data_IF_642931051614
#
_entry.id   IF_642931051614
#
_cell.length_a   1.000
_cell.length_b   1.000
_cell.length_c   1.000
_cell.angle_alpha   90.00
_cell.angle_beta   90.00
_cell.angle_gamma   90.00
#
_symmetry.space_group_name_H-M   'P 1'
#
loop_
_entity.id
_entity.type
_entity.pdbx_description
1 polymer ?
#
# COMPACT_ATOMS: atom_id res chain seq x y z
N UNK A 1 -11.06 20.09 -17.51
CA UNK A 1 -9.69 19.76 -16.36
C UNK A 1 -8.68 20.91 -16.94
N UNK A 2 -8.44 21.69 -16.05
CA UNK A 2 -7.13 22.74 -16.17
C UNK A 2 -5.73 22.26 -16.21
N UNK A 3 -5.43 21.98 -17.76
CA UNK A 3 -4.15 21.21 -17.90
C UNK A 3 -2.88 22.31 -17.96
N UNK A 4 -1.59 22.26 -17.88
CA UNK A 4 -0.65 22.76 -17.60
C UNK A 4 -0.01 22.45 -18.97
N UNK A 5 0.72 23.34 -20.26
CA UNK A 5 1.07 23.25 -20.78
C UNK A 5 2.36 21.73 -21.04
N UNK A 6 2.87 21.84 -20.36
CA UNK A 6 3.32 20.14 -20.19
C UNK A 6 2.74 18.97 -20.57
N UNK A 7 1.44 19.07 -19.81
CA UNK A 7 0.55 18.36 -19.29
C UNK A 7 -0.47 18.02 -20.32
N UNK A 8 -0.48 19.23 -21.70
CA UNK A 8 -1.28 19.31 -22.74
C UNK A 8 -0.39 18.84 -23.91
N UNK A 9 1.36 19.40 -24.03
CA UNK A 9 1.87 18.25 -24.73
C UNK A 9 2.87 16.71 -24.30
N UNK A 10 2.23 16.55 -23.70
CA UNK A 10 1.89 14.89 -22.60
C UNK A 10 0.77 14.83 -23.75
N UNK A 11 -0.34 15.38 -23.39
CA UNK A 11 -1.44 14.51 -23.90
C UNK A 11 -1.65 14.82 -25.96
N UNK A 12 -0.85 15.91 -26.28
CA UNK A 12 -1.23 15.51 -27.58
C UNK A 12 0.23 14.77 -27.96
N UNK A 13 0.97 14.34 -27.47
CA UNK A 13 2.29 13.53 -28.23
C UNK A 13 3.31 13.94 -28.39
N UNK A 14 3.52 14.93 -28.12
CA UNK A 14 4.95 16.03 -28.14
C UNK A 14 6.41 15.08 -27.45
N UNK A 15 5.77 14.01 -26.65
CA UNK A 15 6.56 12.96 -25.67
C UNK A 15 6.52 11.32 -26.06
N UNK A 16 5.75 11.34 -27.60
CA UNK A 16 5.71 10.00 -28.13
C UNK A 16 4.43 9.39 -27.15
N UNK A 17 4.21 8.26 -27.69
CA UNK A 17 2.36 7.45 -27.87
C UNK A 17 2.56 6.85 -26.44
N UNK A 18 3.36 6.72 -26.11
CA UNK A 18 3.76 5.65 -24.87
C UNK A 18 2.31 6.82 -23.68
N UNK A 19 3.67 8.25 -23.44
CA UNK A 19 3.63 9.14 -22.78
C UNK A 19 1.80 9.62 -22.68
N UNK A 20 1.67 9.91 -24.16
CA UNK A 20 0.42 10.14 -24.75
C UNK A 20 -1.26 9.11 -23.91
N UNK A 21 -0.49 8.39 -23.92
CA UNK A 21 -1.73 6.81 -23.94
C UNK A 21 -1.72 7.41 -22.24
N UNK A 22 -0.46 6.96 -21.94
CA UNK A 22 -0.78 7.44 -20.05
C UNK A 22 -1.18 8.39 -19.61
N UNK A 23 -1.04 10.05 -19.98
CA UNK A 23 -1.75 11.14 -19.74
C UNK A 23 -3.36 11.39 -20.43
N UNK A 24 -3.83 10.06 -21.49
CA UNK A 24 -5.02 10.21 -21.54
C UNK A 24 -5.63 9.34 -20.55
N UNK A 25 -4.95 8.72 -19.89
CA UNK A 25 -5.83 8.11 -18.92
C UNK A 25 -5.81 8.68 -17.46
N UNK A 26 -5.26 9.52 -17.13
CA UNK A 26 -4.60 9.90 -15.79
C UNK A 26 -5.66 11.24 -15.87
N UNK A 27 -5.79 11.99 -17.37
CA UNK A 27 -7.09 13.17 -17.63
C UNK A 27 -8.04 12.28 -17.34
N UNK A 28 -8.85 10.87 -17.80
CA UNK A 28 -9.99 10.31 -17.78
C UNK A 28 -10.03 9.73 -16.54
N UNK A 29 -9.44 9.11 -15.64
CA UNK A 29 -9.56 9.42 -14.08
C UNK A 29 -9.77 10.69 -13.63
N UNK A 30 -9.22 12.19 -14.15
CA UNK A 30 -9.70 12.68 -13.44
C UNK A 30 -10.84 13.34 -13.75
N UNK A 31 -11.25 13.47 -14.65
CA UNK A 31 -12.50 13.78 -15.74
C UNK A 31 -13.73 12.67 -14.33
N UNK A 32 -13.29 11.50 -14.12
CA UNK A 32 -14.40 10.45 -13.67
C UNK A 32 -14.54 10.88 -12.19
N UNK A 33 -13.30 11.65 -11.67
CA UNK A 33 -13.62 11.96 -10.13
C UNK A 33 -13.31 13.50 -9.71
N UNK A 34 -14.18 14.41 -10.77
CA UNK A 34 -14.47 15.97 -10.82
C UNK A 34 -12.98 16.90 -11.16
N UNK A 35 -11.95 15.56 -10.83
CA UNK A 35 -10.63 17.03 -10.66
C UNK A 35 -10.86 18.13 -11.39
N UNK A 36 -10.54 19.40 -10.49
CA UNK A 36 -10.17 20.12 -11.75
C UNK A 36 -8.75 20.57 -12.33
N UNK A 37 -7.66 19.93 -11.76
CA UNK A 37 -6.11 20.02 -12.42
C UNK A 37 -5.77 19.35 -12.21
N UNK A 38 -4.17 18.71 -12.52
CA UNK A 38 -3.54 17.48 -11.99
C UNK A 38 -2.39 18.49 -11.50
N UNK A 39 -1.40 17.67 -10.54
CA UNK A 39 -0.65 18.17 -9.65
C UNK A 39 0.54 17.08 -9.72
N UNK A 40 1.86 17.40 -9.98
CA UNK A 40 3.07 17.00 -9.83
C UNK A 40 3.20 15.87 -9.17
N UNK A 41 3.43 14.87 -8.65
CA UNK A 41 4.27 13.55 -8.35
C UNK A 41 5.42 13.76 -7.98
N UNK A 42 6.19 13.33 -6.88
CA UNK A 42 7.78 13.18 -6.81
C UNK A 42 8.08 11.65 -6.05
N UNK A 43 7.06 10.69 -6.18
CA UNK A 43 7.73 9.14 -5.81
C UNK A 43 6.55 8.27 -6.27
N UNK A 44 6.85 7.42 -7.22
CA UNK A 44 6.13 6.66 -7.51
C UNK A 44 5.83 5.15 -6.62
N UNK A 45 4.82 4.35 -6.73
CA UNK A 45 5.49 2.55 -6.23
C UNK A 45 4.47 1.86 -7.59
N UNK A 46 5.01 0.65 -7.91
CA UNK A 46 3.76 0.38 -9.11
C UNK A 46 4.03 -1.30 -8.74
N UNK A 47 3.36 -1.86 -8.98
CA UNK A 47 2.93 -3.36 -9.55
C UNK A 47 4.20 -4.48 -9.99
N UNK A 48 4.76 -5.43 -9.76
CA UNK A 48 5.41 -5.88 -10.41
C UNK A 48 5.00 -7.79 -9.77
N UNK A 49 3.85 -7.84 -10.33
CA UNK A 49 3.50 -8.94 -9.55
C UNK A 49 3.48 -10.20 -10.60
N UNK A 50 3.98 -10.15 -11.54
CA UNK A 50 3.88 -11.60 -12.48
C UNK A 50 2.79 -12.31 -12.79
N UNK A 51 1.69 -10.75 -13.23
CA UNK A 51 0.38 -11.48 -13.74
C UNK A 51 0.40 -10.78 -14.81
N UNK A 52 -0.45 -11.53 -16.00
CA UNK A 52 -0.37 -11.47 -17.29
C UNK A 52 -1.23 -10.14 -17.39
N UNK A 53 -2.09 -9.06 -17.13
CA UNK A 53 -1.96 -7.88 -17.19
C UNK A 53 -1.25 -6.87 -16.90
N UNK A 54 -0.52 -7.07 -16.03
CA UNK A 54 0.46 -6.08 -15.63
C UNK A 54 1.56 -6.35 -16.52
N UNK A 55 2.17 -7.47 -16.99
CA UNK A 55 3.44 -7.94 -17.65
C UNK A 55 2.58 -7.10 -19.20
N UNK A 56 1.45 -6.93 -20.09
CA UNK A 56 0.60 -6.86 -21.00
C UNK A 56 1.34 -5.33 -21.06
N UNK A 57 0.55 -4.64 -20.04
CA UNK A 57 0.87 -3.23 -19.58
C UNK A 57 1.99 -2.69 -19.98
N UNK A 58 2.79 -3.20 -19.10
CA UNK A 58 4.40 -2.73 -19.16
C UNK A 58 5.09 -3.26 -20.52
N UNK A 59 4.96 -4.09 -21.08
CA UNK A 59 5.49 -4.51 -22.49
C UNK A 59 4.77 -3.85 -23.67
N UNK A 60 3.64 -3.62 -23.31
CA UNK A 60 2.66 -2.73 -24.24
C UNK A 60 3.27 -1.17 -24.51
N UNK A 61 3.83 -0.49 -22.78
CA UNK A 61 4.28 1.00 -22.90
C UNK A 61 5.58 0.94 -22.92
N UNK A 62 6.36 0.12 -23.14
CA UNK A 62 7.88 -0.21 -23.66
C UNK A 62 7.66 -0.23 -25.07
N UNK A 63 6.58 -0.98 -25.77
CA UNK A 63 6.35 -0.71 -27.41
C UNK A 63 5.99 0.49 -27.74
N UNK A 64 5.38 0.79 -27.03
CA UNK A 64 4.70 2.50 -27.38
C UNK A 64 5.50 3.52 -27.00
N UNK A 65 6.97 3.48 -26.44
CA UNK A 65 8.19 4.37 -26.53
C UNK A 65 8.39 4.56 -25.25
N UNK A 66 7.45 4.43 -24.25
CA UNK A 66 7.18 5.15 -22.78
C UNK A 66 8.31 4.83 -21.82
N UNK A 67 8.89 5.87 -21.24
CA UNK A 67 9.41 6.09 -19.82
C UNK A 67 9.01 6.27 -18.84
N UNK A 68 9.53 6.53 -17.73
CA UNK A 68 9.27 6.69 -16.95
C UNK A 68 9.86 8.06 -16.06
N UNK A 69 9.15 9.47 -16.42
CA UNK A 69 9.30 10.65 -15.48
C UNK A 69 10.11 10.12 -14.23
N UNK A 70 9.58 10.25 -13.62
CA UNK A 70 9.70 9.29 -12.12
C UNK A 70 9.79 8.15 -11.88
N UNK A 71 10.96 7.70 -11.31
CA UNK A 71 11.48 6.17 -11.97
C UNK A 71 10.67 5.77 -10.30
N UNK A 72 9.90 4.77 -10.85
CA UNK A 72 8.85 4.00 -9.79
C UNK A 72 10.25 3.02 -8.70
N UNK A 73 9.35 2.75 -7.82
CA UNK A 73 9.84 1.61 -7.00
C UNK A 73 9.48 0.52 -7.60
N UNK A 74 9.19 -1.19 -7.03
CA UNK A 74 8.50 -2.24 -7.54
C UNK A 74 7.87 -2.81 -6.44
N UNK A 75 6.38 -3.44 -6.37
CA UNK A 75 6.32 -4.77 -5.95
C UNK A 75 6.78 -6.03 -5.75
N UNK A 76 7.00 -6.83 -5.23
CA UNK A 76 7.95 -8.17 -5.33
C UNK A 76 7.03 -9.06 -5.88
N UNK A 77 7.62 -9.51 -7.25
CA UNK A 77 7.52 -11.06 -7.88
C UNK A 77 8.31 -12.07 -7.02
N UNK A 78 8.28 -13.47 -7.28
CA UNK A 78 8.60 -14.39 -6.67
C UNK A 78 10.30 -13.93 -7.33
N UNK A 79 11.44 -14.86 -6.34
CA UNK A 79 12.66 -14.17 -6.44
C UNK A 79 13.07 -15.54 -7.74
N UNK A 80 13.10 -14.76 -9.25
CA UNK A 80 13.99 -16.33 -10.31
C UNK A 80 15.03 -16.97 -9.73
N UNK A 81 16.08 -16.54 -9.51
CA UNK A 81 17.23 -16.88 -9.00
C UNK A 81 16.88 -18.30 -8.09
N UNK A 82 16.39 -18.04 -7.02
CA UNK A 82 16.16 -18.78 -5.85
C UNK A 82 14.95 -19.98 -6.43
N UNK A 83 13.73 -19.70 -7.24
CA UNK A 83 12.71 -20.45 -7.49
C UNK A 83 13.47 -21.42 -8.73
N UNK A 84 14.11 -20.86 -9.58
CA UNK A 84 14.72 -21.78 -10.66
C UNK A 84 15.65 -22.67 -10.01
N UNK A 85 16.39 -22.26 -9.14
CA UNK A 85 17.58 -23.26 -8.37
C UNK A 85 17.08 -24.34 -7.80
N UNK A 86 15.75 -24.02 -7.33
CA UNK A 86 15.13 -25.26 -6.27
C UNK A 86 14.30 -26.24 -7.34
N UNK A 87 13.97 -25.63 -8.42
CA UNK A 87 12.68 -26.18 -10.05
C UNK A 87 11.49 -26.26 -8.89
N UNK A 88 11.20 -25.03 -8.38
CA UNK A 88 9.82 -24.83 -7.76
C UNK A 88 9.26 -23.82 -8.86
N UNK A 89 9.55 -23.81 -9.96
CA UNK A 89 8.63 -23.23 -10.82
C UNK A 89 8.58 -23.42 -12.40
N UNK A 90 7.62 -22.96 -13.20
CA UNK A 90 7.81 -24.02 -14.28
C UNK A 90 8.53 -22.69 -15.47
N UNK A 91 8.81 -23.25 -16.51
CA UNK A 91 9.49 -22.46 -17.18
C UNK A 91 8.68 -21.24 -18.00
N UNK A 92 7.66 -21.32 -17.79
CA UNK A 92 6.49 -20.92 -18.29
C UNK A 92 6.71 -19.27 -17.29
N UNK A 93 6.39 -19.95 -16.00
CA UNK A 93 6.21 -18.90 -14.93
C UNK A 93 7.87 -17.75 -14.76
N UNK A 94 8.90 -18.82 -15.47
CA UNK A 94 9.80 -18.31 -15.40
C UNK A 94 10.25 -17.35 -16.33
N UNK A 95 9.86 -17.73 -17.44
CA UNK A 95 9.70 -16.70 -18.75
C UNK A 95 9.34 -15.42 -18.54
N UNK A 96 7.76 -15.70 -18.19
CA UNK A 96 6.90 -14.78 -17.96
C UNK A 96 7.56 -13.49 -16.68
N UNK A 97 8.25 -14.08 -15.46
CA UNK A 97 8.59 -12.90 -14.48
C UNK A 97 10.22 -12.53 -15.40
N UNK A 98 10.87 -13.28 -15.55
CA UNK A 98 11.75 -12.53 -16.37
C UNK A 98 11.33 -11.14 -17.59
N UNK A 99 10.28 -11.85 -18.36
CA UNK A 99 9.96 -10.71 -19.17
C UNK A 99 9.46 -9.62 -18.68
N UNK A 100 8.79 -9.75 -17.28
CA UNK A 100 7.92 -8.83 -16.50
C UNK A 100 9.30 -7.45 -16.04
N UNK A 101 10.33 -8.57 -15.57
CA UNK A 101 11.43 -8.20 -15.35
C UNK A 101 11.76 -6.71 -15.96
N UNK A 102 12.38 -7.24 -17.15
CA UNK A 102 12.73 -6.64 -18.37
C UNK A 102 12.29 -5.37 -18.53
N UNK A 103 10.96 -5.42 -19.09
CA UNK A 103 10.03 -4.63 -19.45
C UNK A 103 9.95 -3.62 -18.15
N UNK A 104 9.85 -3.41 -17.02
CA UNK A 104 9.73 -2.48 -16.02
C UNK A 104 11.41 -2.24 -15.88
N UNK A 105 12.09 -2.46 -15.99
CA UNK A 105 13.76 -1.72 -16.22
C UNK A 105 13.45 -1.52 -17.56
N UNK A 106 13.25 -1.43 -19.10
CA UNK A 106 12.91 -0.54 -19.79
C UNK A 106 12.13 0.51 -19.98
N UNK A 107 11.44 0.55 -18.60
CA UNK A 107 10.24 2.12 -18.50
C UNK A 107 11.04 2.59 -17.49
N UNK A 108 12.11 2.27 -17.35
CA UNK A 108 13.06 3.03 -15.89
C UNK A 108 12.79 2.78 -14.49
N UNK A 109 12.39 1.71 -14.13
CA UNK A 109 12.03 1.55 -12.77
C UNK A 109 13.02 0.99 -11.94
N UNK A 110 13.10 1.63 -10.53
CA UNK A 110 14.28 0.54 -9.33
C UNK A 110 13.70 -0.53 -8.93
N UNK A 111 14.11 -1.73 -9.49
CA UNK A 111 13.79 -3.19 -8.67
C UNK A 111 14.02 -3.54 -8.23
N UNK A 112 13.09 -2.67 -6.86
CA UNK A 112 12.98 -2.87 -5.46
C UNK A 112 12.42 -4.28 -4.97
N UNK A 113 11.66 -4.25 -5.39
CA UNK A 113 10.89 -6.06 -5.32
C UNK A 113 10.38 -6.19 -3.26
N UNK A 114 9.78 -5.06 -3.72
CA UNK A 114 9.26 -4.81 -1.96
C UNK A 114 7.91 -4.04 -1.76
N UNK A 115 7.03 -4.85 -1.26
CA UNK A 115 5.48 -4.42 -1.03
C UNK A 115 5.78 -3.71 0.05
N UNK A 116 6.21 -3.04 0.75
CA UNK A 116 6.64 -2.43 2.05
C UNK A 116 7.43 -1.18 1.82
N UNK A 117 7.40 -0.24 0.82
CA UNK A 117 8.49 1.05 0.07
C UNK A 117 8.62 1.97 1.34
N UNK A 118 7.43 2.59 1.94
CA UNK A 118 6.86 3.37 2.58
C UNK A 118 7.57 2.93 4.36
N UNK A 119 8.49 1.97 4.39
CA UNK A 119 9.31 1.43 5.57
C UNK A 119 10.96 1.80 5.59
N UNK A 120 11.45 1.66 4.51
CA UNK A 120 12.94 1.56 4.01
C UNK A 120 12.82 2.40 2.41
N UNK A 121 12.95 2.11 1.62
CA UNK A 121 13.23 1.99 0.26
C UNK A 121 12.45 3.28 -0.57
N UNK A 122 11.57 3.71 0.04
CA UNK A 122 10.96 4.78 -1.19
C UNK A 122 9.78 5.77 -0.37
N UNK A 123 10.56 6.19 1.19
CA UNK A 123 9.94 6.81 2.14
C UNK A 123 9.30 8.14 1.66
N UNK A 124 8.45 8.39 1.94
CA UNK A 124 7.94 9.80 1.54
C UNK A 124 8.01 10.90 2.99
N UNK A 125 7.66 12.27 2.47
CA UNK A 125 8.09 13.16 3.56
C UNK A 125 6.33 13.72 4.33
N UNK A 126 5.72 14.12 5.04
CA UNK A 126 4.71 15.17 5.13
C UNK A 126 4.49 16.00 4.10
N UNK A 127 2.86 15.64 3.44
CA UNK A 127 2.63 16.59 2.28
C UNK A 127 2.38 16.34 0.96
N UNK A 128 3.62 15.33 1.19
CA UNK A 128 4.56 15.02 -0.53
C UNK A 128 3.29 14.30 -1.27
N UNK A 129 2.97 14.58 -2.27
CA UNK A 129 2.27 13.67 -2.97
C UNK A 129 3.14 13.05 -4.16
N UNK A 130 2.41 11.77 -3.73
CA UNK A 130 2.52 10.60 -4.24
C UNK A 130 1.82 9.94 -5.34
N UNK A 131 2.22 8.45 -6.06
CA UNK A 131 1.48 7.78 -6.37
C UNK A 131 2.02 6.23 -6.06
N UNK A 132 1.41 5.50 -4.88
CA UNK A 132 1.55 4.59 -4.65
C UNK A 132 0.51 3.12 -4.80
N UNK A 133 0.56 2.13 -5.56
CA UNK A 133 0.26 1.37 -6.06
C UNK A 133 0.14 -0.24 -5.12
N UNK A 134 0.13 0.22 -3.81
CA UNK A 134 0.24 -1.52 -2.60
C UNK A 134 -0.90 -1.00 -1.85
N UNK A 135 -1.36 -2.06 -1.77
CA UNK A 135 -2.64 -1.86 -0.56
C UNK A 135 -2.81 -1.92 0.90
N UNK A 136 -1.52 -1.87 1.61
CA UNK A 136 -1.05 -1.53 2.77
C UNK A 136 -0.14 -0.20 2.57
N UNK A 137 -0.14 0.90 1.41
CA UNK A 137 1.07 1.35 1.09
C UNK A 137 0.55 2.93 1.49
N UNK A 138 -0.85 2.68 0.45
CA UNK A 138 -1.74 3.85 0.77
C UNK A 138 -2.33 4.72 2.21
N UNK A 139 -3.03 3.40 3.03
CA UNK A 139 -3.03 4.00 4.24
C UNK A 139 -1.93 4.16 4.63
N UNK A 140 -0.58 3.73 5.26
CA UNK A 140 0.24 3.84 5.71
C UNK A 140 0.98 5.41 5.29
N UNK A 141 1.00 5.57 3.69
CA UNK A 141 1.41 6.79 3.63
C UNK A 141 0.61 8.07 4.07
N UNK A 142 -0.80 7.82 3.85
CA UNK A 142 -1.28 8.74 4.36
C UNK A 142 -1.88 9.07 5.30
N UNK A 143 -1.42 8.11 6.78
CA UNK A 143 -2.03 8.16 8.17
C UNK A 143 -0.20 8.37 8.50
N UNK A 144 0.53 7.56 8.44
CA UNK A 144 1.54 7.64 9.36
C UNK A 144 2.98 8.78 8.98
N UNK A 145 3.23 8.97 7.69
CA UNK A 145 3.66 9.97 7.11
C UNK A 145 2.68 11.25 6.81
N UNK A 146 1.90 11.43 7.04
CA UNK A 146 1.07 12.23 6.29
C UNK A 146 1.51 13.00 5.02
N UNK A 147 2.02 11.39 3.94
CA UNK A 147 1.85 12.16 2.62
C UNK A 147 0.67 12.24 2.02
N UNK A 148 0.22 12.54 0.33
CA UNK A 148 -0.91 12.53 -0.17
C UNK A 148 -0.99 11.49 -0.71
N UNK A 149 -1.95 10.46 -0.92
CA UNK A 149 -1.65 9.76 -2.40
C UNK A 149 -3.23 9.34 -2.29
N UNK A 150 -4.32 8.91 -3.47
CA UNK A 150 -5.52 7.79 -3.79
C UNK A 150 -4.96 6.69 -3.88
N UNK A 151 -5.93 5.90 -3.78
CA UNK A 151 -5.64 4.36 -4.25
C UNK A 151 -5.53 3.92 -5.40
N UNK A 152 -4.23 3.98 -5.62
CA UNK A 152 -3.80 3.78 -7.19
C UNK A 152 -3.76 2.50 -7.59
N UNK A 153 -4.31 2.25 -8.59
CA UNK A 153 -4.32 0.99 -8.94
C UNK A 153 -2.70 0.63 -9.80
N UNK A 154 -2.50 -0.60 -10.04
CA UNK A 154 -1.37 -1.18 -11.25
C UNK A 154 -0.90 -0.16 -11.79
N UNK A 155 -1.73 -0.13 -12.58
CA UNK A 155 -1.87 0.78 -13.66
C UNK A 155 -2.33 2.37 -13.85
N UNK A 156 -2.92 2.97 -12.97
CA UNK A 156 -2.80 4.32 -12.89
C UNK A 156 -1.61 4.58 -12.14
N UNK A 157 -0.72 4.05 -11.42
CA UNK A 157 0.53 4.25 -10.52
C UNK A 157 1.89 3.93 -11.60
N UNK A 158 1.83 3.52 -12.84
CA UNK A 158 2.81 3.29 -13.91
C UNK A 158 2.24 4.45 -14.41
N UNK A 159 0.88 4.81 -15.41
CA UNK A 159 1.06 6.03 -15.79
C UNK A 159 1.24 7.21 -15.13
N UNK A 160 1.19 7.37 -13.81
CA UNK A 160 1.77 8.86 -12.74
C UNK A 160 3.45 8.82 -12.91
N UNK A 161 3.60 7.77 -12.99
CA UNK A 161 4.82 7.33 -13.15
C UNK A 161 5.88 7.44 -14.69
N UNK A 162 5.02 7.62 -15.58
CA UNK A 162 5.25 7.88 -16.92
C UNK A 162 4.94 9.21 -17.38
N UNK A 163 3.82 10.07 -16.66
CA UNK A 163 3.70 11.36 -17.02
C UNK A 163 3.76 12.30 -15.94
N UNK A 164 4.71 12.20 -14.53
CA UNK A 164 4.85 12.84 -13.62
C UNK A 164 3.70 13.23 -12.41
N UNK A 165 2.36 13.39 -13.09
CA UNK A 165 1.48 13.80 -12.95
C UNK A 165 -0.24 12.90 -12.47
N UNK A 166 -0.62 12.89 -11.25
CA UNK A 166 -2.26 12.40 -11.12
C UNK A 166 -2.48 13.83 -10.90
N UNK A 167 -4.45 13.06 -10.77
CA UNK A 167 -5.30 13.98 -11.07
C UNK A 167 -5.39 14.53 -9.46
N UNK A 168 -6.25 15.52 -8.82
CA UNK A 168 -6.00 15.87 -8.00
C UNK A 168 -7.71 15.74 -7.26
N UNK A 169 -7.89 14.91 -6.43
CA UNK A 169 -8.80 14.39 -5.90
C UNK A 169 -8.62 13.86 -4.66
N UNK A 170 -9.87 13.06 -3.96
CA UNK A 170 -10.36 12.01 -2.93
C UNK A 170 -8.97 13.07 -1.75
N UNK A 171 -8.31 12.04 -1.39
CA UNK A 171 -7.23 12.41 -0.34
C UNK A 171 -5.96 13.24 -0.65
N UNK A 172 -6.13 13.79 -1.23
CA UNK A 172 -4.97 14.83 -2.11
C UNK A 172 -6.09 16.50 -1.31
N UNK A 173 -7.03 16.33 -1.01
CA UNK A 173 -7.73 17.24 -1.08
C UNK A 173 -7.68 17.37 1.05
N UNK A 174 -7.89 18.21 1.54
CA UNK A 174 -7.50 18.04 3.07
C UNK A 174 -8.73 18.16 3.45
N UNK A 175 -10.08 18.51 3.35
CA UNK A 175 -11.49 18.01 3.89
C UNK A 175 -11.81 16.74 3.51
N UNK A 176 -11.32 16.20 2.66
CA UNK A 176 -11.51 14.49 2.36
C UNK A 176 -10.36 13.33 3.66
N UNK A 177 -9.85 14.37 4.48
CA UNK A 177 -8.73 13.64 5.14
C UNK A 177 -8.99 14.14 6.28
N UNK A 178 -10.37 14.53 6.38
CA UNK A 178 -11.29 15.04 8.11
C UNK A 178 -11.72 13.10 8.37
N UNK A 179 -11.31 12.88 10.05
CA UNK A 179 -11.96 12.12 10.23
C UNK A 179 -13.30 12.50 10.75
N UNK A 180 -14.62 11.02 10.51
CA UNK A 180 -15.37 11.14 10.88
C UNK A 180 -16.01 10.09 11.77
N UNK A 181 -15.12 9.20 11.98
CA UNK A 181 -15.09 7.98 13.18
C UNK A 181 -14.78 7.62 14.41
N UNK A 182 -14.76 7.85 15.46
CA UNK A 182 -14.67 7.95 16.36
C UNK A 182 -14.23 6.45 17.04
N UNK A 183 -13.51 5.76 17.27
CA UNK A 183 -12.94 4.37 17.46
C UNK A 183 -12.05 5.01 18.67
N UNK A 184 -13.01 3.73 19.83
CA UNK A 184 -12.24 3.99 21.25
C UNK A 184 -11.50 2.68 21.63
N UNK A 185 -10.56 2.39 21.21
CA UNK A 185 -9.67 1.17 21.40
C UNK A 185 -9.66 0.97 22.99
N UNK A 186 -10.40 0.01 23.53
CA UNK A 186 -10.00 -0.60 24.70
C UNK A 186 -9.69 -1.95 24.78
N UNK A 187 -9.17 -2.55 24.05
CA UNK A 187 -8.56 -3.96 23.96
C UNK A 187 -7.58 -3.86 24.18
N UNK A 188 -6.57 -4.78 24.56
CA UNK A 188 -5.20 -4.90 25.49
C UNK A 188 -4.44 -4.68 24.10
N UNK A 189 -3.64 -4.01 23.69
CA UNK A 189 -2.93 -3.87 22.71
C UNK A 189 -1.28 -3.99 22.97
N UNK A 190 -0.99 -5.05 23.15
CA UNK A 190 0.07 -6.02 23.83
C UNK A 190 1.34 -5.95 22.67
N UNK A 191 1.00 -6.45 21.48
CA UNK A 191 1.95 -6.35 20.62
C UNK A 191 1.67 -6.13 18.96
N UNK A 192 2.80 -6.57 18.19
CA UNK A 192 2.43 -5.98 16.67
C UNK A 192 0.84 -6.43 16.63
N UNK A 193 1.03 -7.72 16.78
CA UNK A 193 -0.57 -8.61 16.02
C UNK A 193 -1.61 -8.22 16.80
N UNK A 194 -1.70 -7.73 17.53
CA UNK A 194 -3.11 -6.95 18.10
C UNK A 194 -3.68 -5.85 17.21
N UNK A 195 -2.54 -5.09 16.57
CA UNK A 195 -2.93 -4.14 14.97
C UNK A 195 -3.54 -4.48 13.93
N UNK A 196 -3.04 -6.12 13.90
CA UNK A 196 -3.74 -6.71 12.66
C UNK A 196 -5.57 -7.44 13.63
N UNK A 197 -5.24 -7.53 14.57
CA UNK A 197 -6.58 -7.59 14.84
C UNK A 197 -7.55 -6.71 14.83
N UNK A 198 -7.46 -4.90 15.24
CA UNK A 198 -7.52 -3.99 15.47
C UNK A 198 -8.13 -3.67 13.95
N UNK A 199 -7.38 -3.92 12.62
CA UNK A 199 -7.79 -3.31 11.18
C UNK A 199 -9.01 -4.70 10.63
N UNK A 200 -8.69 -5.62 11.33
CA UNK A 200 -9.49 -6.49 10.99
C UNK A 200 -10.93 -6.28 11.50
N UNK A 201 -11.10 -5.65 12.46
CA UNK A 201 -12.59 -4.35 12.94
C UNK A 201 -13.16 -4.00 12.02
N UNK A 202 -12.73 -3.84 10.88
CA UNK A 202 -12.85 -2.71 10.09
C UNK A 202 -14.24 -2.99 9.54
N UNK A 203 -15.37 -4.36 9.60
CA UNK A 203 -16.85 -4.14 9.19
C UNK A 203 -17.46 -3.37 11.09
N UNK A 204 -17.16 -3.70 11.76
CA UNK A 204 -17.66 -3.02 13.78
C UNK A 204 -17.12 -1.50 12.95
N UNK A 205 -16.17 -0.97 12.98
CA UNK A 205 -15.60 0.43 12.45
C UNK A 205 -17.07 0.88 11.45
N UNK A 206 -16.58 0.46 10.60
CA UNK A 206 -17.73 1.14 9.03
C UNK A 206 -17.19 2.12 8.31
N UNK A 207 -17.73 2.37 6.85
CA UNK A 207 -17.16 2.76 6.11
C UNK A 207 -16.56 4.75 6.72
N UNK A 208 -15.38 5.25 6.63
CA UNK A 208 -14.97 6.65 6.71
C UNK A 208 -13.67 6.40 7.21
N UNK A 209 -13.15 7.56 7.25
CA UNK A 209 -11.89 7.80 8.09
C UNK A 209 -11.82 7.63 9.82
N UNK A 210 -11.44 6.60 10.14
CA UNK A 210 -11.78 6.73 11.59
C UNK A 210 -10.56 7.08 12.54
N UNK A 211 -10.52 7.64 13.28
CA UNK A 211 -9.62 8.05 14.58
C UNK A 211 -9.70 7.32 15.44
N UNK A 212 -8.82 6.69 15.97
CA UNK A 212 -8.41 5.90 16.84
C UNK A 212 -7.77 6.44 18.11
N UNK A 213 -8.38 6.21 18.91
CA UNK A 213 -8.22 7.01 20.25
C UNK A 213 -7.57 5.22 21.47
N UNK A 214 -7.33 5.48 22.47
CA UNK A 214 -7.07 4.46 23.67
C UNK A 214 -5.50 3.98 23.19
N UNK A 215 -4.82 3.79 21.83
CA UNK A 215 -3.71 3.26 21.67
C UNK A 215 -2.21 3.69 22.72
N UNK A 216 -1.36 2.94 22.58
CA UNK A 216 -0.18 3.00 23.22
C UNK A 216 0.74 4.07 22.35
N UNK A 217 1.33 4.74 23.63
CA UNK A 217 2.06 6.40 23.50
C UNK A 217 3.39 6.00 22.24
N UNK A 218 4.10 4.77 21.98
CA UNK A 218 4.55 4.24 20.98
C UNK A 218 4.12 3.46 20.29
N UNK A 219 4.44 3.40 18.90
CA UNK A 219 3.85 2.27 18.22
C UNK A 219 5.05 1.55 16.92
N UNK A 220 5.53 0.83 17.08
CA UNK A 220 6.06 0.17 16.10
C UNK A 220 5.88 0.43 14.68
N UNK A 221 6.68 0.53 13.35
CA UNK A 221 6.44 0.46 12.41
C UNK A 221 5.90 -0.41 11.68
N UNK A 222 6.48 -1.60 12.02
CA UNK A 222 5.32 -3.02 11.83
C UNK A 222 4.21 -2.91 12.41
N UNK A 223 3.64 -2.33 14.08
CA UNK A 223 2.02 -2.25 13.92
C UNK A 223 1.18 -1.15 12.89
N UNK A 224 2.01 -0.27 12.92
CA UNK A 224 1.40 0.49 11.67
C UNK A 224 1.09 0.09 10.41
N UNK A 225 2.49 -0.55 9.82
CA UNK A 225 2.29 -1.64 8.89
C UNK A 225 0.83 -2.81 8.81
N UNK A 226 1.05 -3.31 10.00
CA UNK A 226 -0.03 -4.26 10.20
C UNK A 226 -1.23 -3.54 10.58
N UNK A 227 -1.65 -2.68 10.84
CA UNK A 227 -3.22 -2.23 11.35
C UNK A 227 -3.38 -1.48 9.13
N UNK A 228 -2.46 -0.50 8.73
CA UNK A 228 -3.34 -0.33 7.46
C UNK A 228 -3.48 -0.93 6.59
N UNK A 229 -2.77 -2.42 6.26
CA UNK A 229 -2.81 -3.66 6.28
C UNK A 229 -4.52 -4.40 6.07
N UNK A 230 -4.59 -4.44 7.03
CA UNK A 230 -5.62 -4.92 8.06
C UNK A 230 -7.00 -4.27 7.91
N UNK A 231 -6.81 -3.20 7.52
CA UNK A 231 -8.01 -1.84 7.38
C UNK A 231 -8.38 -2.31 5.89
N UNK A 232 -7.43 -2.24 4.78
CA UNK A 232 -7.61 -2.25 3.53
C UNK A 232 -7.87 -3.48 3.28
N UNK A 233 -8.14 -4.17 3.77
CA UNK A 233 -8.39 -6.24 3.61
C UNK A 233 -9.81 -6.17 4.23
N UNK A 234 -10.47 -5.79 5.20
CA UNK A 234 -11.49 -6.28 6.12
C UNK A 234 -12.73 -4.34 5.30
N UNK A 235 -12.07 -3.46 5.13
CA UNK A 235 -13.05 -2.13 4.17
C UNK A 235 -12.27 -1.28 3.87
N UNK A 236 -11.64 -1.46 3.18
CA UNK A 236 -11.19 -0.70 1.57
C UNK A 236 -10.43 0.64 2.22
N UNK A 237 -10.07 0.79 3.47
CA UNK A 237 -9.48 2.33 4.09
C UNK A 237 -8.38 2.64 3.49
N UNK A 238 -8.64 3.88 2.50
CA UNK A 238 -7.40 4.64 2.02
C UNK A 238 -6.51 5.45 3.25
N UNK A 239 -6.98 5.84 4.71
CA UNK A 239 -6.71 6.44 5.02
C UNK A 239 -7.06 6.35 6.85
N UNK A 240 -6.17 6.72 7.72
CA UNK A 240 -6.76 6.70 9.23
C UNK A 240 -6.17 7.52 10.03
N UNK A 241 -6.83 8.40 11.27
CA UNK A 241 -5.87 8.60 12.17
C UNK A 241 -5.89 7.99 13.61
N UNK A 242 -4.30 8.21 13.86
CA UNK A 242 -4.38 8.25 15.08
C UNK A 242 -4.02 9.19 16.12
N UNK A 243 -4.69 9.06 17.62
CA UNK A 243 -4.81 10.47 18.13
C UNK A 243 -3.47 10.59 18.47
N UNK A 244 -2.61 12.03 18.43
CA UNK A 244 -1.48 12.01 19.25
C UNK A 244 -0.30 11.36 18.45
N UNK A 245 -0.51 10.99 17.42
CA UNK A 245 0.44 10.18 16.54
C UNK A 245 0.42 10.71 15.13
N UNK A 246 -0.78 10.46 14.45
CA UNK A 246 -0.68 11.01 12.77
C UNK A 246 -0.65 12.50 12.95
N UNK A 247 0.13 12.78 11.73
CA UNK A 247 0.60 14.39 11.99
C UNK A 247 -0.23 15.12 11.56
N UNK A 248 -1.55 14.91 11.48
CA UNK A 248 -2.92 15.73 10.97
C UNK A 248 -4.07 15.57 11.77
N UNK A 249 -3.69 14.71 12.86
CA UNK A 249 -4.28 14.40 14.53
C UNK A 249 -3.54 14.25 15.56
N UNK A 250 -3.29 15.40 15.94
CA UNK A 250 -2.67 16.09 17.27
C UNK A 250 -3.30 15.80 18.46
N UNK A 251 -4.85 16.61 18.07
CA UNK A 251 -6.26 16.62 19.13
C UNK A 251 -7.49 15.96 18.44
N UNK A 252 -8.74 15.82 18.97
CA UNK A 252 -9.63 15.98 18.54
C UNK A 252 -9.97 16.82 17.71
N UNK A 253 -10.18 18.02 18.30
CA UNK A 253 -10.67 18.95 17.64
C UNK A 253 -9.99 18.98 16.18
N UNK A 254 -8.53 18.61 15.88
CA UNK A 254 -7.88 19.19 14.43
C UNK A 254 -8.09 17.85 13.45
N UNK A 255 -8.59 17.16 14.19
CA UNK A 255 -8.64 15.43 13.59
C UNK A 255 -10.50 15.42 12.91
N UNK A 256 -11.26 15.94 13.67
CA UNK A 256 -12.35 15.89 13.25
C UNK A 256 -12.71 17.25 12.44
N UNK A 257 -12.21 17.87 12.57
CA UNK A 257 -12.25 19.56 11.83
C UNK A 257 -13.46 20.19 12.88
N UNK A 258 -13.38 19.72 14.04
CA UNK A 258 -14.28 20.87 14.94
C UNK A 258 -15.38 20.42 15.08
N UNK A 259 -15.91 19.05 14.34
CA UNK A 259 -17.31 18.91 14.35
C UNK A 259 -17.51 17.39 14.93
N UNK A 260 -18.48 17.23 15.65
CA UNK A 260 -18.73 15.87 16.65
C UNK A 260 -18.17 14.69 15.46
N UNK A 261 -17.96 13.60 16.05
CA UNK A 261 -17.89 12.23 15.15
C UNK A 261 -19.62 11.90 14.22
N UNK A 262 -19.04 11.38 13.57
CA UNK A 262 -20.68 10.87 12.73
C UNK A 262 -20.79 9.31 13.16
N UNK A 263 -20.33 9.22 13.78
CA UNK A 263 -20.35 7.87 14.23
C UNK A 263 -18.99 7.15 15.34
N UNK A 264 -19.86 6.49 16.69
CA UNK A 264 -18.73 6.18 17.64
C UNK A 264 -18.72 4.77 17.82
N UNK A 265 -17.43 4.21 17.82
CA UNK A 265 -17.21 2.60 18.12
C UNK A 265 -15.94 2.43 18.90
N UNK A 266 -16.70 1.49 19.95
CA UNK A 266 -15.57 0.71 21.03
C UNK A 266 -14.78 -0.60 20.60
N UNK A 267 -14.22 -0.65 20.41
CA UNK A 267 -13.37 -2.14 20.06
C UNK A 267 -12.75 -2.55 21.17
N UNK A 268 -12.83 -3.69 21.57
CA UNK A 268 -12.65 -4.84 22.81
C UNK A 268 -11.89 -5.76 22.94
N UNK A 269 -11.43 -6.64 23.99
CA UNK A 269 -11.01 -8.13 23.48
C UNK A 269 -11.93 -9.33 22.97
N UNK A 270 -12.90 -8.92 23.51
CA UNK A 270 -14.16 -9.84 22.23
C UNK A 270 -13.99 -9.43 21.17
N UNK A 271 -14.32 -8.03 20.72
CA UNK A 271 -14.28 -8.15 19.06
C UNK A 271 -12.72 -8.91 18.32
N UNK A 272 -11.60 -8.80 18.77
CA UNK A 272 -10.61 -9.48 18.69
C UNK A 272 -10.80 -11.04 18.68
N UNK A 273 -11.07 -11.73 19.73
CA UNK A 273 -11.85 -13.03 19.87
C UNK A 273 -12.75 -13.43 18.90
N UNK A 274 -13.75 -12.46 18.65
CA UNK A 274 -14.81 -12.48 17.25
C UNK A 274 -14.47 -12.71 16.02
N UNK A 275 -13.18 -12.15 15.76
CA UNK A 275 -12.10 -11.71 14.26
C UNK A 275 -11.40 -13.15 14.35
N UNK A 276 -11.00 -13.49 15.56
CA UNK A 276 -9.65 -14.76 15.30
C UNK A 276 -11.02 -16.13 15.27
N UNK A 277 -11.61 -15.69 16.13
CA UNK A 277 -12.84 -16.93 15.31
C UNK A 277 -13.15 -16.89 14.55
N UNK A 278 -13.31 -16.11 13.64
CA UNK A 278 -13.82 -15.70 12.36
C UNK A 278 -12.49 -15.90 11.05
N UNK A 279 -11.83 -15.88 11.14
CA UNK A 279 -10.18 -15.90 10.41
C UNK A 279 -9.38 -17.36 10.79
N UNK A 280 -9.08 -17.78 11.66
CA UNK A 280 -8.52 -19.09 11.88
C UNK A 280 -9.85 -20.17 12.52
N UNK A 281 -9.40 -21.22 12.09
CA UNK A 281 -10.04 -22.31 12.93
C UNK A 281 -9.29 -23.21 14.01
N UNK A 282 -9.92 -23.86 15.13
CA UNK A 282 -9.50 -24.19 16.29
C UNK A 282 -7.74 -24.39 15.88
N UNK A 283 -7.22 -24.73 17.21
CA UNK A 283 -5.86 -24.66 17.64
C UNK A 283 -5.62 -26.17 17.50
N UNK A 284 -4.70 -26.69 17.89
CA UNK A 284 -4.18 -28.06 18.07
C UNK A 284 -4.34 -29.03 17.08
N UNK A 285 -3.83 -28.47 15.63
CA UNK A 285 -4.09 -29.46 14.33
C UNK A 285 -2.68 -29.20 13.84
N UNK A 286 -2.51 -30.35 13.37
CA UNK A 286 -1.09 -30.68 12.25
C UNK A 286 -1.44 -29.51 11.84
N UNK A 287 -0.04 -28.87 11.27
CA UNK A 287 0.37 -27.92 10.12
C UNK A 287 1.15 -28.40 9.40
N UNK A 288 0.85 -27.93 7.97
CA UNK A 288 1.28 -28.36 6.63
C UNK A 288 2.68 -27.91 5.96
N UNK A 289 2.51 -26.44 6.48
CA UNK A 289 2.98 -25.39 5.98
C UNK A 289 2.80 -23.79 6.64
N UNK A 290 4.43 -23.07 6.96
CA UNK A 290 4.17 -21.86 7.35
C UNK A 290 4.82 -21.11 6.95
N UNK A 291 4.04 -19.83 6.45
CA UNK A 291 4.53 -18.56 5.32
C UNK A 291 5.28 -17.56 6.21
N UNK A 292 5.83 -16.70 6.08
CA UNK A 292 6.12 -15.97 6.45
C UNK A 292 6.22 -14.18 5.78
N UNK A 293 6.53 -12.92 6.00
CA UNK A 293 6.43 -12.39 5.11
C UNK A 293 5.78 -11.78 3.89
N UNK A 294 4.12 -11.90 4.48
CA UNK A 294 3.00 -11.08 4.19
C UNK A 294 2.34 -9.96 4.94
N UNK A 295 2.27 -8.95 5.12
CA UNK A 295 3.19 -8.09 4.59
C UNK A 295 4.76 -8.00 4.28
N UNK A 296 6.05 -7.69 3.78
CA UNK A 296 6.96 -8.11 3.87
C UNK A 296 8.04 -7.48 5.39
N UNK A 297 8.52 -8.48 6.15
CA UNK A 297 8.96 -8.22 6.97
C UNK A 297 10.48 -7.69 7.27
N UNK A 298 9.86 -7.23 7.85
CA UNK A 298 11.31 -6.19 8.31
C UNK A 298 12.24 -7.50 9.28
N UNK A 299 13.23 -6.20 8.86
CA UNK A 299 15.04 -7.16 9.40
C UNK A 299 14.74 -7.33 11.16
N UNK A 300 13.90 -7.13 11.94
CA UNK A 300 13.63 -7.20 13.31
C UNK A 300 12.53 -8.30 13.01
N UNK A 301 11.67 -8.27 12.54
CA UNK A 301 10.90 -9.85 12.51
C UNK A 301 11.44 -11.03 11.77
N UNK A 302 12.36 -11.04 11.14
CA UNK A 302 13.56 -11.79 10.44
C UNK A 302 14.55 -12.35 11.69
N UNK A 303 14.62 -11.25 12.79
CA UNK A 303 15.50 -11.81 13.70
C UNK A 303 14.48 -12.13 15.17
N UNK A 304 13.08 -11.97 14.95
CA UNK A 304 12.46 -12.72 15.85
C UNK A 304 12.38 -13.85 15.96
N UNK A 305 11.59 -14.42 14.30
CA UNK A 305 11.25 -15.64 13.92
C UNK A 305 12.91 -16.51 14.35
N UNK A 306 14.27 -16.06 13.29
CA UNK A 306 15.36 -16.48 13.80
C UNK A 306 15.59 -17.12 15.58
N UNK A 307 15.80 -16.63 15.83
CA UNK A 307 15.50 -16.56 17.97
C UNK A 307 14.60 -17.43 18.17
N UNK A 308 13.22 -17.49 17.77
CA UNK A 308 12.22 -17.93 18.32
C UNK A 308 12.40 -19.92 17.90
N UNK A 309 13.60 -20.09 16.96
CA UNK A 309 13.78 -21.77 16.00
C UNK A 309 15.21 -21.43 16.64
N UNK A 310 16.06 -21.23 16.94
CA UNK A 310 17.09 -21.17 17.38
C UNK A 310 17.64 -22.30 18.13
N UNK A 311 18.04 -23.52 17.98
CA UNK A 311 18.27 -24.48 18.69
C UNK A 311 17.06 -25.59 18.63
N UNK A 312 16.44 -25.60 17.57
CA UNK A 312 14.85 -26.11 17.81
C UNK A 312 14.82 -26.86 16.69
N UNK A 313 14.51 -28.28 16.86
CA UNK A 313 14.25 -29.06 15.75
C UNK A 313 12.84 -29.09 14.70
N UNK A 314 12.84 -28.44 13.94
CA UNK A 314 11.09 -28.05 13.62
C UNK A 314 10.45 -29.79 12.80
N UNK A 315 9.37 -29.78 13.05
CA UNK A 315 8.52 -31.11 12.28
C UNK A 315 9.23 -30.87 10.80
N UNK A 316 8.74 -30.22 10.44
CA UNK A 316 8.76 -29.59 8.88
C UNK A 316 10.60 -29.17 8.63
N UNK A 317 10.91 -29.54 7.30
CA UNK A 317 12.12 -28.73 6.87
C UNK A 317 11.69 -27.18 6.90
N UNK A 318 12.38 -25.76 7.06
CA UNK A 318 12.15 -25.10 6.73
C UNK A 318 12.52 -24.96 5.04
N UNK A 319 11.92 -24.70 4.70
CA UNK A 319 12.22 -24.41 2.94
C UNK A 319 12.14 -22.51 3.31
N UNK A 320 13.86 -22.38 3.27
CA UNK A 320 14.23 -20.87 2.60
C UNK A 320 13.95 -20.61 1.31
#
# INVERSE_FOLDING_TARGET
>A
MNLTDDQKKLLNGDFGEGAKLAMKVQVAIGESFGAERMVPITRAHVALSNQDADLWLAEKMVNLGAKCRIAPTVNPGFCREYFKAKNLVSQEDYDMMERTHNAYKKLGAQLTYNCTPYIDTNVPNFGEIIAFSESSATPYANSVWGARTNREGANSALFASITGYVPEYGLLLDENRKGNILVDVQADMKNDYCYHMLGMCGKKIGHGVPVFTGLPKYISPEALRNLGAQLNTSGAYDMYHILGFTPEAPDLETAFDKKEPLRKVTITNEDFEEVLKNISLEGNREIDFVMFGCPHFTLNECRHIAMAIEGKKLKKKCGY
#
